data_IF_089462803469
#
_entry.id   IF_089462803469
#
_cell.length_a   1.000
_cell.length_b   1.000
_cell.length_c   1.000
_cell.angle_alpha   90.00
_cell.angle_beta   90.00
_cell.angle_gamma   90.00
#
_symmetry.space_group_name_H-M   'P 1'
#
loop_
_entity.id
_entity.type
_entity.pdbx_description
1 polymer ?
#
# COMPACT_ATOMS: atom_id res chain seq x y z
N UNK A 1 -20.88 19.84 9.89
CA UNK A 1 -19.64 19.72 9.68
C UNK A 1 -19.72 19.38 7.44
N UNK A 2 -19.42 20.51 7.08
CA UNK A 2 -19.17 20.30 5.60
C UNK A 2 -18.06 19.56 5.09
N UNK A 3 -18.55 17.97 4.92
CA UNK A 3 -17.30 17.60 4.47
C UNK A 3 -16.80 17.83 3.04
N UNK A 4 -17.80 17.90 2.14
CA UNK A 4 -17.22 18.16 0.88
C UNK A 4 -16.66 19.46 0.76
N UNK A 5 -17.13 20.43 1.15
CA UNK A 5 -16.06 22.13 1.21
C UNK A 5 -15.04 21.44 1.98
N UNK A 6 -14.75 20.94 3.19
CA UNK A 6 -12.75 19.96 3.38
C UNK A 6 -12.49 19.15 2.00
N UNK A 7 -13.07 18.29 1.36
CA UNK A 7 -12.16 17.75 0.69
C UNK A 7 -11.50 18.48 -0.20
N UNK A 8 -12.79 19.86 -0.75
CA UNK A 8 -12.57 20.88 -2.05
C UNK A 8 -10.91 21.53 -1.22
N UNK A 9 -10.81 21.30 0.15
CA UNK A 9 -9.78 22.61 0.62
C UNK A 9 -8.48 21.48 0.74
N UNK A 10 -8.80 20.20 0.99
CA UNK A 10 -8.01 19.39 0.81
C UNK A 10 -7.45 19.17 -0.26
N UNK A 11 -7.89 19.29 -1.82
CA UNK A 11 -7.18 18.95 -2.51
C UNK A 11 -6.45 20.81 -3.17
N UNK A 12 -7.06 21.54 -2.54
CA UNK A 12 -6.44 22.83 -3.01
C UNK A 12 -5.16 23.26 -1.72
N UNK A 13 -5.30 22.74 -1.33
CA UNK A 13 -3.98 22.72 -0.04
C UNK A 13 -2.71 21.35 -0.88
N UNK A 14 -3.19 20.16 -1.55
CA UNK A 14 -2.53 19.33 -1.86
C UNK A 14 -1.76 19.57 -3.07
N UNK A 15 -2.29 20.70 -4.00
CA UNK A 15 -1.64 21.23 -5.15
C UNK A 15 -0.33 22.19 -4.72
N UNK A 16 -0.14 22.79 -3.45
CA UNK A 16 0.59 23.36 -3.39
C UNK A 16 1.57 22.94 -2.05
N UNK A 17 1.22 21.80 -1.86
CA UNK A 17 1.51 21.25 -0.96
C UNK A 17 2.51 19.63 -0.71
N UNK A 18 2.42 19.31 -1.93
CA UNK A 18 3.03 18.23 -2.40
C UNK A 18 4.35 17.75 -2.69
N UNK A 19 5.23 17.06 -2.26
CA UNK A 19 5.76 16.66 -2.52
C UNK A 19 6.68 16.36 -3.82
N UNK A 20 7.83 16.94 -4.08
CA UNK A 20 8.29 17.12 -5.62
C UNK A 20 8.84 15.85 -5.58
N UNK A 21 9.75 15.20 -4.82
CA UNK A 21 10.61 13.86 -4.67
C UNK A 21 10.37 13.00 -3.88
N UNK A 22 9.96 11.71 -3.98
CA UNK A 22 9.58 10.66 -2.86
C UNK A 22 10.09 9.36 -3.79
N UNK A 23 10.64 8.36 -2.33
CA UNK A 23 11.32 7.23 -2.44
C UNK A 23 10.46 6.37 -2.14
N UNK A 24 10.02 5.37 -3.25
CA UNK A 24 9.19 4.06 -2.50
C UNK A 24 10.03 2.40 -2.74
N UNK A 25 9.44 2.14 -1.16
CA UNK A 25 10.85 1.21 -1.37
C UNK A 25 9.78 -0.08 -0.23
N UNK A 26 9.79 -1.66 -0.15
CA UNK A 26 11.17 -1.97 -0.93
C UNK A 26 10.13 -2.88 -2.20
N UNK A 27 8.94 -3.46 -1.88
CA UNK A 27 8.48 -4.64 -2.67
C UNK A 27 7.93 -4.27 -4.08
N UNK A 28 8.42 -4.90 -5.34
CA UNK A 28 7.26 -4.51 -6.47
C UNK A 28 7.25 -5.82 -7.17
N UNK A 29 6.20 -5.63 -7.65
CA UNK A 29 5.66 -7.48 -8.41
C UNK A 29 4.70 -6.82 -9.41
N UNK A 30 4.93 -7.65 -10.63
CA UNK A 30 3.64 -8.31 -11.67
C UNK A 30 2.47 -8.67 -10.95
N UNK A 31 1.32 -8.06 -10.74
CA UNK A 31 -0.14 -8.89 -10.59
C UNK A 31 -0.75 -8.84 -11.63
N UNK A 32 -1.38 -10.53 -12.47
CA UNK A 32 -1.70 -10.83 -13.43
C UNK A 32 -3.37 -11.24 -12.45
N UNK A 33 -3.84 -10.36 -12.85
CA UNK A 33 -5.58 -9.88 -12.79
C UNK A 33 -6.50 -11.56 -13.35
N UNK A 34 -7.26 -12.47 -13.08
CA UNK A 34 -8.07 -13.12 -13.32
C UNK A 34 -9.32 -12.84 -12.92
N UNK A 35 -10.32 -12.65 -13.14
CA UNK A 35 -12.26 -12.35 -13.01
C UNK A 35 -12.71 -13.71 -13.29
N UNK A 36 -12.69 -14.28 -12.37
CA UNK A 36 -13.46 -15.50 -12.47
C UNK A 36 -15.14 -15.85 -12.18
N UNK A 37 -15.71 -15.96 -13.27
CA UNK A 37 -17.09 -16.34 -13.82
C UNK A 37 -17.44 -17.37 -14.14
N UNK A 38 -15.77 -18.28 -14.28
CA UNK A 38 -16.54 -20.08 -14.89
C UNK A 38 -15.61 -20.86 -13.49
N UNK A 39 -15.76 -22.08 -13.60
CA UNK A 39 -15.47 -23.10 -12.94
C UNK A 39 -13.72 -23.25 -12.83
N UNK A 40 -13.30 -23.15 -11.74
CA UNK A 40 -11.69 -22.76 -12.16
C UNK A 40 -10.99 -24.35 -11.67
N UNK A 41 -9.60 -24.52 -12.49
CA UNK A 41 -8.61 -25.99 -12.62
C UNK A 41 -9.10 -26.80 -11.36
N UNK A 42 -8.43 -27.76 -11.54
CA UNK A 42 -9.14 -28.67 -10.50
C UNK A 42 -8.01 -28.63 -8.95
N UNK A 43 -6.58 -28.29 -9.63
CA UNK A 43 -5.50 -27.40 -8.78
C UNK A 43 -5.40 -26.58 -8.38
N UNK A 44 -6.47 -25.73 -8.02
CA UNK A 44 -6.59 -24.50 -7.15
C UNK A 44 -7.95 -24.52 -6.27
N UNK A 45 -9.02 -25.55 -6.71
CA UNK A 45 -10.15 -25.79 -5.93
C UNK A 45 -9.87 -25.77 -4.71
N UNK A 46 -9.36 -26.60 -4.24
CA UNK A 46 -9.14 -26.83 -2.65
C UNK A 46 -8.92 -25.38 -1.91
N UNK A 47 -8.12 -24.80 -2.40
CA UNK A 47 -7.48 -23.52 -2.02
C UNK A 47 -8.57 -22.48 -2.00
N UNK A 48 -9.33 -22.23 -3.24
CA UNK A 48 -10.38 -21.44 -3.77
C UNK A 48 -11.52 -22.01 -2.59
N UNK A 49 -12.00 -23.47 -2.82
CA UNK A 49 -13.10 -23.31 -1.65
C UNK A 49 -12.80 -22.87 -0.12
N UNK A 50 -11.99 -22.99 0.22
CA UNK A 50 -11.66 -22.01 1.51
C UNK A 50 -11.49 -20.84 1.85
N UNK A 51 -11.25 -19.93 0.63
CA UNK A 51 -11.30 -18.22 0.44
C UNK A 51 -12.61 -18.33 0.31
N UNK A 52 -13.72 -19.10 -0.39
CA UNK A 52 -14.97 -18.75 -0.24
C UNK A 52 -15.96 -18.92 0.35
N UNK A 53 -15.53 -19.93 1.17
CA UNK A 53 -15.99 -20.83 2.66
C UNK A 53 -15.83 -19.56 3.76
N UNK A 54 -14.56 -19.14 3.55
CA UNK A 54 -13.94 -18.07 5.03
C UNK A 54 -15.08 -17.12 4.62
N UNK A 55 -14.82 -16.35 3.28
CA UNK A 55 -15.20 -14.93 2.47
C UNK A 55 -13.88 -13.80 2.97
N UNK A 56 -12.92 -14.69 3.45
CA UNK A 56 -11.41 -13.92 3.58
C UNK A 56 -10.55 -13.94 2.02
N UNK A 57 -9.59 -12.67 2.21
CA UNK A 57 -9.11 -12.75 1.22
C UNK A 57 -7.73 -14.15 1.66
N UNK A 58 -6.92 -15.02 0.78
CA UNK A 58 -5.77 -15.26 0.95
C UNK A 58 -4.80 -15.15 0.07
N UNK A 59 -3.53 -15.72 0.53
CA UNK A 59 -2.43 -15.24 -0.47
C UNK A 59 -1.59 -16.52 0.18
N UNK A 60 -1.17 -17.42 -1.04
CA UNK A 60 -0.43 -18.69 -1.09
C UNK A 60 1.11 -18.66 -2.12
N UNK A 61 1.93 -18.50 -1.47
CA UNK A 61 3.18 -18.84 -2.01
C UNK A 61 2.95 -20.24 -2.72
N UNK A 62 3.38 -20.09 -4.07
CA UNK A 62 3.89 -21.04 -4.87
C UNK A 62 4.86 -20.78 -5.81
N UNK A 63 5.34 -22.03 -6.77
CA UNK A 63 6.30 -22.54 -7.23
C UNK A 63 5.88 -21.42 -8.87
N UNK A 64 6.95 -21.30 -9.58
CA UNK A 64 6.34 -20.27 -11.04
C UNK A 64 5.86 -21.12 -11.84
N UNK A 65 6.47 -22.04 -11.92
CA UNK A 65 5.79 -23.17 -13.04
C UNK A 65 4.07 -23.80 -12.78
N UNK A 66 3.57 -23.65 -11.42
CA UNK A 66 2.09 -23.32 -11.12
C UNK A 66 1.72 -22.15 -11.74
N UNK A 67 1.89 -21.23 -11.24
CA UNK A 67 1.68 -19.89 -11.91
C UNK A 67 1.72 -19.94 -13.27
N UNK A 68 2.68 -20.10 -14.35
CA UNK A 68 2.52 -20.31 -15.76
C UNK A 68 1.72 -21.11 -16.11
N UNK A 69 1.20 -22.58 -15.79
CA UNK A 69 0.47 -23.43 -15.81
C UNK A 69 -1.01 -22.79 -15.79
N UNK A 70 -1.50 -22.14 -14.69
CA UNK A 70 -2.57 -21.94 -14.43
C UNK A 70 -3.10 -20.85 -15.49
N UNK A 71 -1.85 -19.72 -15.83
CA UNK A 71 -2.00 -18.71 -16.89
C UNK A 71 -2.50 -19.33 -18.28
N UNK A 72 -1.67 -20.24 -18.51
CA UNK A 72 -2.12 -21.11 -20.12
C UNK A 72 -3.29 -21.49 -19.74
N UNK A 73 -4.07 -22.47 -18.73
CA UNK A 73 -5.18 -22.92 -19.11
C UNK A 73 -6.64 -21.60 -18.41
N UNK A 74 -6.04 -20.61 -17.96
CA UNK A 74 -7.95 -19.81 -17.74
C UNK A 74 -7.49 -18.15 -18.14
N UNK A 75 -5.94 -18.13 -18.69
CA UNK A 75 -5.49 -16.76 -19.21
C UNK A 75 -5.69 -15.75 -18.03
N UNK A 76 -4.76 -14.38 -17.86
CA UNK A 76 -5.35 -13.39 -17.31
C UNK A 76 -6.27 -12.38 -18.13
N UNK A 77 -7.09 -11.50 -17.53
CA UNK A 77 -7.81 -10.35 -18.39
C UNK A 77 -6.96 -9.12 -18.14
N UNK A 78 -6.32 -8.68 -17.06
CA UNK A 78 -5.37 -7.69 -16.63
C UNK A 78 -3.92 -7.75 -16.12
N UNK A 79 -2.93 -6.85 -16.44
CA UNK A 79 -1.63 -7.07 -16.09
C UNK A 79 -1.75 -5.63 -15.09
N UNK A 80 -0.80 -5.50 -14.25
CA UNK A 80 -1.32 -4.31 -13.23
C UNK A 80 0.29 -4.55 -12.69
N UNK A 81 0.63 -3.39 -12.21
CA UNK A 81 1.57 -3.17 -11.08
C UNK A 81 1.33 -3.89 -10.01
N UNK A 82 2.29 -4.59 -8.96
CA UNK A 82 2.18 -4.86 -7.60
C UNK A 82 3.26 -4.52 -6.99
N UNK A 83 2.95 -4.75 -5.52
CA UNK A 83 3.74 -4.64 -4.52
C UNK A 83 3.72 -2.76 -3.86
N UNK A 84 3.57 -3.09 -2.78
CA UNK A 84 3.42 -1.49 -2.34
C UNK A 84 4.17 -0.32 -2.65
N UNK A 85 5.48 -0.45 -3.27
CA UNK A 85 6.24 0.59 -3.42
C UNK A 85 5.92 0.77 -5.00
N UNK A 86 5.69 -0.05 -5.63
CA UNK A 86 5.06 0.10 -7.07
C UNK A 86 3.76 1.02 -7.29
N UNK A 87 3.15 0.40 -6.42
CA UNK A 87 1.62 1.11 -6.27
C UNK A 87 1.70 2.06 -6.06
N UNK A 88 3.00 2.73 -4.74
CA UNK A 88 2.56 3.87 -4.41
C UNK A 88 3.26 4.84 -5.31
N UNK A 89 4.55 4.36 -6.39
CA UNK A 89 5.24 4.54 -7.21
C UNK A 89 4.63 5.39 -8.26
N UNK A 90 3.54 4.68 -8.85
CA UNK A 90 2.59 4.73 -9.49
C UNK A 90 1.63 5.83 -8.96
N UNK A 91 1.11 5.39 -7.97
CA UNK A 91 -0.58 6.75 -7.54
C UNK A 91 0.78 8.21 -7.28
N UNK A 92 2.23 8.24 -7.19
CA UNK A 92 2.51 9.37 -6.99
C UNK A 92 3.13 10.20 -7.89
N UNK A 93 3.23 9.48 -9.41
CA UNK A 93 3.83 9.42 -10.26
C UNK A 93 3.06 10.30 -11.63
N UNK A 94 1.35 9.53 -11.08
CA UNK A 94 0.53 10.36 -11.82
C UNK A 94 0.30 12.05 -10.91
N UNK A 95 0.53 11.95 -9.96
CA UNK A 95 0.55 13.68 -9.42
C UNK A 95 1.57 14.65 -9.74
N UNK A 96 2.52 13.96 -11.00
CA UNK A 96 3.49 14.72 -11.14
C UNK A 96 5.13 14.78 -10.17
N UNK A 97 4.76 13.58 -9.03
CA UNK A 97 5.70 13.32 -8.12
C UNK A 97 6.90 12.33 -9.10
N UNK A 98 8.41 12.88 -8.88
CA UNK A 98 9.42 12.12 -9.57
C UNK A 98 9.57 11.20 -8.42
N UNK A 99 9.14 9.66 -8.68
CA UNK A 99 9.19 8.60 -7.54
C UNK A 99 10.21 7.94 -8.17
N UNK A 100 11.03 7.61 -7.03
CA UNK A 100 12.61 6.76 -7.11
C UNK A 100 11.84 5.44 -6.71
N UNK A 101 11.77 4.52 -6.96
CA UNK A 101 11.19 3.05 -6.95
C UNK A 101 12.20 1.86 -6.51
N UNK A 102 12.48 1.31 -5.89
CA UNK A 102 12.85 -0.11 -5.96
C UNK A 102 12.53 -1.16 -6.75
N UNK A 103 13.13 -1.44 -7.35
CA UNK A 103 12.83 -2.54 -7.73
C UNK A 103 13.92 -3.72 -7.95
N UNK A 104 13.55 -4.59 -7.37
CA UNK A 104 15.06 -5.44 -7.49
C UNK A 104 15.39 -6.40 -8.62
N UNK A 105 14.28 -6.79 -9.38
CA UNK A 105 14.29 -7.25 -10.93
C UNK A 105 13.90 -6.15 -11.76
N UNK A 106 14.61 -5.74 -12.77
CA UNK A 106 14.35 -4.69 -13.61
C UNK A 106 13.79 -5.15 -15.12
N UNK A 107 12.78 -6.36 -14.78
CA UNK A 107 11.76 -7.11 -16.00
C UNK A 107 11.38 -5.93 -16.89
N UNK A 108 11.92 -6.47 -18.40
CA UNK A 108 10.75 -5.53 -19.22
C UNK A 108 9.50 -5.33 -19.50
N UNK A 109 8.74 -6.26 -18.44
CA UNK A 109 7.23 -6.29 -18.84
C UNK A 109 6.75 -5.26 -17.81
N UNK A 110 7.61 -5.90 -16.31
CA UNK A 110 7.30 -4.86 -14.89
C UNK A 110 7.49 -3.64 -15.41
N UNK A 111 8.51 -2.92 -16.17
CA UNK A 111 8.91 -1.48 -16.24
C UNK A 111 7.75 -0.58 -17.22
N UNK A 112 6.98 -1.82 -17.94
CA UNK A 112 6.26 -1.29 -18.77
C UNK A 112 4.90 -1.14 -18.07
N UNK A 113 4.74 -1.48 -16.81
CA UNK A 113 3.00 -1.40 -15.57
C UNK A 113 3.57 -0.32 -15.12
N UNK A 114 4.84 0.52 -14.94
CA UNK A 114 4.84 2.19 -14.95
C UNK A 114 3.84 3.38 -15.96
N UNK A 115 2.88 3.64 -14.91
CA UNK A 115 1.58 4.37 -16.00
C UNK A 115 2.09 5.48 -16.30
N UNK A 116 3.19 6.45 -15.46
CA UNK A 116 3.91 7.55 -15.88
C UNK A 116 5.67 7.41 -15.85
N UNK A 117 5.97 7.19 -16.66
CA UNK A 117 7.56 6.55 -16.99
C UNK A 117 8.24 7.53 -16.93
N UNK A 118 8.33 8.42 -17.29
CA UNK A 118 8.93 9.94 -17.30
C UNK A 118 9.09 10.24 -15.66
N UNK A 119 8.35 9.92 -15.01
CA UNK A 119 8.40 10.62 -13.79
C UNK A 119 9.04 9.68 -12.36
N UNK A 120 8.87 8.33 -13.04
CA UNK A 120 9.58 7.05 -12.12
C UNK A 120 10.87 6.60 -12.90
N UNK A 121 11.82 7.06 -11.62
CA UNK A 121 13.06 7.06 -11.47
C UNK A 121 13.85 5.32 -11.30
N UNK A 122 14.23 4.48 -11.39
CA UNK A 122 14.41 3.30 -11.15
C UNK A 122 16.26 3.03 -11.51
N UNK A 123 16.87 2.73 -10.65
CA UNK A 123 18.38 2.59 -10.48
C UNK A 123 18.77 1.64 -11.34
N UNK A 124 19.32 2.39 -12.71
CA UNK A 124 20.10 0.98 -13.61
C UNK A 124 21.49 2.07 -14.61
N UNK A 125 22.87 1.55 -13.84
CA UNK A 125 23.23 2.25 -14.48
C UNK A 125 23.51 3.77 -14.15
N UNK A 126 23.07 3.97 -12.85
CA UNK A 126 22.30 5.27 -12.30
C UNK A 126 20.73 5.40 -12.61
N UNK A 127 20.18 6.54 -12.19
CA UNK A 127 18.89 6.71 -12.40
C UNK A 127 18.14 6.84 -13.76
N UNK A 128 17.50 6.02 -14.02
CA UNK A 128 16.79 6.27 -15.35
C UNK A 128 15.22 6.36 -14.80
N UNK A 129 14.47 6.70 -15.97
CA UNK A 129 13.28 6.70 -16.22
C UNK A 129 12.57 5.34 -16.53
N UNK A 130 11.21 4.93 -16.05
CA UNK A 130 11.52 3.53 -16.44
C UNK A 130 11.44 3.15 -17.40
N UNK A 131 10.47 3.79 -18.44
CA UNK A 131 10.74 3.45 -20.29
C UNK A 131 12.11 3.05 -20.66
N UNK A 132 12.79 3.43 -20.22
CA UNK A 132 14.60 3.87 -20.46
C UNK A 132 15.34 2.13 -19.85
N UNK A 133 14.53 1.40 -19.03
CA UNK A 133 15.03 0.17 -18.40
C UNK A 133 14.44 -0.86 -19.05
N UNK A 134 14.84 -1.70 -19.58
CA UNK A 134 14.87 -2.98 -20.07
C UNK A 134 15.70 -4.18 -19.31
N UNK A 135 15.36 -5.04 -18.99
CA UNK A 135 16.39 -5.89 -18.86
C UNK A 135 15.62 -7.29 -18.79
N UNK A 136 15.83 -8.13 -19.44
CA UNK A 136 15.91 -9.36 -19.36
C UNK A 136 15.93 -10.44 -18.76
N UNK A 137 15.09 -10.36 -17.59
CA UNK A 137 15.17 -11.33 -16.23
C UNK A 137 13.95 -11.29 -15.65
N UNK A 138 13.81 -12.49 -14.92
CA UNK A 138 12.58 -12.57 -14.16
C UNK A 138 12.22 -11.32 -13.26
N UNK A 139 10.66 -11.75 -12.57
CA UNK A 139 10.10 -10.53 -12.10
C UNK A 139 9.15 -11.49 -10.79
N UNK A 140 8.62 -10.94 -9.69
CA UNK A 140 7.95 -11.80 -8.68
C UNK A 140 6.51 -11.37 -9.30
N UNK A 141 6.15 -12.84 -9.18
CA UNK A 141 4.46 -12.60 -10.11
C UNK A 141 3.45 -12.92 -9.15
N UNK A 142 1.97 -12.43 -8.72
CA UNK A 142 1.05 -13.15 -8.70
C UNK A 142 0.25 -13.51 -9.32
N UNK A 143 -0.57 -14.16 -9.59
CA UNK A 143 -2.06 -14.36 -9.88
C UNK A 143 -3.00 -14.45 -9.22
N UNK A 144 -3.66 -13.30 -8.71
CA UNK A 144 -4.29 -12.72 -8.54
C UNK A 144 -5.86 -13.04 -9.16
N UNK A 145 -7.01 -13.74 -8.40
CA UNK A 145 -8.02 -14.55 -8.92
C UNK A 145 -9.19 -13.97 -8.08
N UNK A 146 -9.84 -12.88 -8.76
CA UNK A 146 -10.80 -11.96 -8.57
C UNK A 146 -12.02 -12.87 -8.23
N UNK A 147 -13.31 -12.93 -7.37
CA UNK A 147 -14.80 -13.14 -7.91
C UNK A 147 -15.51 -12.45 -6.88
N UNK A 148 -16.77 -12.58 -7.62
CA UNK A 148 -17.49 -11.27 -7.34
C UNK A 148 -18.79 -12.56 -5.71
N UNK A 149 -19.55 -11.35 -5.37
CA UNK A 149 -20.55 -12.10 -4.60
C UNK A 149 -21.23 -12.99 -5.41
N UNK A 150 -21.65 -14.22 -4.62
CA UNK A 150 -22.46 -15.00 -5.13
C UNK A 150 -21.69 -16.46 -5.98
N UNK A 151 -20.45 -15.86 -6.45
CA UNK A 151 -19.58 -16.77 -6.87
C UNK A 151 -19.31 -18.51 -6.21
N UNK A 152 -19.75 -19.31 -7.01
CA UNK A 152 -20.19 -20.65 -6.43
C UNK A 152 -18.77 -21.33 -6.61
N UNK A 153 -18.65 -22.59 -5.69
CA UNK A 153 -17.34 -23.41 -5.74
C UNK A 153 -17.93 -24.29 -4.61
N UNK A 154 -18.35 -25.65 -5.25
CA UNK A 154 -19.04 -26.95 -4.80
C UNK A 154 -20.08 -26.24 -4.47
N UNK A 155 -20.69 -26.29 -2.84
CA UNK A 155 -21.81 -26.57 -2.44
C UNK A 155 -21.78 -24.84 -1.72
N UNK A 156 -20.82 -23.83 -1.80
CA UNK A 156 -20.72 -22.17 -1.20
C UNK A 156 -20.84 -21.47 -2.44
N UNK A 157 -21.32 -20.19 -2.11
CA UNK A 157 -21.41 -19.61 -2.52
C UNK A 157 -20.78 -18.12 -1.80
N UNK A 158 -19.67 -17.18 -2.93
CA UNK A 158 -19.05 -16.22 -1.96
C UNK A 158 -19.94 -15.06 -1.18
N UNK A 159 -19.81 -14.76 0.17
CA UNK A 159 -20.71 -13.78 0.75
C UNK A 159 -20.11 -12.44 0.60
N UNK A 160 -19.07 -12.15 -0.14
CA UNK A 160 -18.95 -10.82 -0.96
C UNK A 160 -17.60 -10.89 -1.79
N UNK A 161 -17.21 -9.37 -2.69
CA UNK A 161 -16.40 -10.04 -3.67
C UNK A 161 -14.78 -10.31 -2.78
N UNK A 162 -14.37 -10.55 -3.43
CA UNK A 162 -13.13 -11.43 -2.58
C UNK A 162 -11.77 -12.15 -3.75
N UNK A 163 -10.67 -12.08 -3.26
CA UNK A 163 -9.64 -12.65 -4.08
C UNK A 163 -8.86 -14.04 -3.46
N UNK A 164 -8.32 -14.71 -4.18
CA UNK A 164 -7.44 -15.46 -3.67
C UNK A 164 -5.89 -15.09 -4.61
N UNK A 165 -5.24 -15.13 -4.34
CA UNK A 165 -3.66 -14.76 -4.33
C UNK A 165 -2.48 -15.34 -4.73
N UNK A 166 -1.84 -16.65 -5.73
CA UNK A 166 -1.03 -17.31 -5.65
C UNK A 166 0.32 -16.32 -6.15
N UNK A 167 1.06 -16.92 -5.37
CA UNK A 167 2.35 -15.42 -5.25
C UNK A 167 3.93 -16.33 -5.20
N UNK A 168 4.49 -16.45 -6.30
CA UNK A 168 5.52 -16.87 -6.81
C UNK A 168 6.20 -15.41 -6.42
N UNK A 169 7.01 -15.09 -5.47
CA UNK A 169 7.88 -13.99 -4.54
C UNK A 169 9.09 -14.03 -4.52
N UNK A 170 9.73 -15.44 -4.73
CA UNK A 170 11.53 -15.25 -4.19
C UNK A 170 12.35 -13.66 -4.14
N UNK A 171 12.34 -13.25 -4.95
CA UNK A 171 13.15 -11.41 -4.31
C UNK A 171 12.49 -10.91 -3.31
N UNK A 172 11.18 -10.83 -3.43
CA UNK A 172 10.75 -9.95 -2.04
C UNK A 172 10.83 -11.00 -0.78
N UNK A 173 10.49 -12.29 -0.98
CA UNK A 173 10.51 -13.07 0.63
C UNK A 173 11.52 -12.72 1.15
N UNK A 174 12.82 -12.63 0.50
CA UNK A 174 13.93 -12.09 1.07
C UNK A 174 14.28 -11.10 1.48
N UNK A 175 13.38 -9.83 1.51
CA UNK A 175 13.77 -8.34 1.11
C UNK A 175 15.26 -7.81 0.98
N UNK A 176 15.59 -8.58 -0.14
CA UNK A 176 16.77 -7.88 -0.61
C UNK A 176 17.16 -6.50 -1.21
N UNK A 177 17.60 -5.88 -0.78
CA UNK A 177 17.90 -4.00 -1.37
C UNK A 177 18.65 -4.24 -2.44
N UNK A 178 18.37 -3.54 -3.84
CA UNK A 178 19.36 -3.72 -4.50
C UNK A 178 20.65 -2.56 -4.10
N UNK A 179 21.91 -3.02 -4.44
CA UNK A 179 22.94 -2.40 -4.31
C UNK A 179 22.97 -1.06 -4.80
N UNK A 180 22.65 -0.99 -6.37
CA UNK A 180 22.63 -0.45 -7.06
C UNK A 180 22.02 1.18 -6.80
N UNK A 181 20.09 0.71 -6.25
CA UNK A 181 19.65 1.74 -5.54
C UNK A 181 19.90 2.38 -4.59
N UNK A 182 20.46 1.32 -3.86
CA UNK A 182 21.18 1.84 -2.32
C UNK A 182 22.30 2.80 -2.57
N UNK A 183 22.92 2.43 -3.35
CA UNK A 183 24.25 3.64 -3.80
C UNK A 183 23.81 5.03 -4.04
N UNK A 184 22.79 5.06 -5.60
CA UNK A 184 22.06 5.78 -6.46
C UNK A 184 21.41 6.98 -5.65
N UNK A 185 20.65 6.22 -4.65
CA UNK A 185 19.55 7.16 -3.96
C UNK A 185 20.28 7.95 -3.14
N UNK A 186 21.55 8.21 -2.46
CA UNK A 186 22.16 8.31 -1.54
C UNK A 186 22.22 10.06 -1.99
N UNK A 187 22.61 9.80 -3.71
CA UNK A 187 23.00 11.71 -4.13
C UNK A 187 21.07 12.37 -4.58
N UNK A 188 20.34 11.56 -4.51
CA UNK A 188 18.99 12.12 -4.54
C UNK A 188 18.48 12.71 -3.33
N UNK A 189 18.74 11.71 -2.27
CA UNK A 189 18.30 12.22 -0.99
C UNK A 189 18.74 14.08 -0.32
N UNK A 190 19.29 14.31 -0.52
CA UNK A 190 19.52 15.53 -0.58
C UNK A 190 17.93 16.64 -1.03
N UNK A 191 17.61 15.91 -1.87
CA UNK A 191 16.53 16.83 -3.09
C UNK A 191 14.76 16.05 -2.67
N UNK A 192 15.21 15.05 -1.54
CA UNK A 192 13.90 13.48 -1.57
C UNK A 192 13.22 13.94 -0.29
N UNK A 193 11.92 14.44 0.08
CA UNK A 193 11.59 14.52 1.40
C UNK A 193 10.98 13.60 2.13
N UNK A 194 9.96 12.73 1.59
CA UNK A 194 9.34 11.46 1.78
C UNK A 194 10.09 10.56 1.49
N UNK A 195 9.90 9.14 2.09
CA UNK A 195 10.13 8.12 1.68
C UNK A 195 8.90 7.13 2.59
N UNK A 196 8.98 6.09 1.49
CA UNK A 196 8.08 4.99 1.65
C UNK A 196 8.49 3.91 1.69
N UNK A 197 8.45 2.92 3.13
CA UNK A 197 8.79 1.84 3.23
C UNK A 197 7.70 0.72 3.83
N UNK A 198 8.08 -0.72 2.78
CA UNK A 198 7.61 -1.45 2.84
C UNK A 198 7.96 -2.60 2.19
N UNK A 199 6.54 -3.88 2.81
CA UNK A 199 7.63 -5.35 1.87
C UNK A 199 7.99 -6.12 2.81
N UNK A 200 7.78 -5.82 4.03
CA UNK A 200 8.12 -6.68 5.25
C UNK A 200 7.29 -7.73 5.30
N UNK A 201 5.73 -7.69 4.77
CA UNK A 201 4.71 -8.51 5.18
C UNK A 201 5.29 -9.95 4.43
N UNK A 202 6.05 -9.60 2.92
CA UNK A 202 6.79 -10.94 2.19
C UNK A 202 8.08 -11.59 2.55
N UNK A 203 8.50 -11.31 3.73
CA UNK A 203 10.02 -11.41 4.32
C UNK A 203 9.24 -12.97 5.14
N UNK A 204 10.03 -14.06 5.02
CA UNK A 204 10.03 -15.89 5.30
C UNK A 204 10.51 -15.82 6.67
N UNK A 205 10.49 -16.09 7.37
CA UNK A 205 11.28 -17.31 8.16
C UNK A 205 12.79 -17.56 8.36
N UNK A 206 12.92 -17.48 6.58
CA UNK A 206 14.31 -18.37 6.25
C UNK A 206 15.30 -16.99 5.99
N UNK A 207 16.23 -17.64 5.72
CA UNK A 207 17.42 -16.63 5.38
C UNK A 207 17.94 -15.10 6.22
N UNK A 208 18.23 -15.44 7.27
CA UNK A 208 18.64 -14.37 8.18
C UNK A 208 17.80 -13.00 8.28
N UNK A 209 16.38 -13.62 8.24
CA UNK A 209 15.73 -12.49 8.23
C UNK A 209 15.29 -11.65 9.36
N UNK A 210 15.89 -11.24 10.26
CA UNK A 210 16.38 -10.41 11.45
C UNK A 210 17.43 -9.43 10.86
N UNK A 211 18.46 -10.18 10.59
CA UNK A 211 19.28 -9.02 9.64
C UNK A 211 19.19 -8.46 8.34
N UNK A 212 18.02 -9.22 7.79
CA UNK A 212 17.22 -8.13 6.74
C UNK A 212 16.31 -7.05 7.07
N UNK A 213 15.79 -7.23 8.37
CA UNK A 213 15.39 -6.23 8.66
C UNK A 213 16.27 -5.35 9.42
N UNK A 214 17.30 -5.43 10.01
CA UNK A 214 18.33 -4.43 10.51
C UNK A 214 18.92 -3.74 9.34
N UNK A 215 19.25 -4.84 8.10
CA UNK A 215 20.23 -3.72 6.71
C UNK A 215 18.95 -2.72 6.41
N UNK A 216 17.69 -2.56 6.70
CA UNK A 216 17.06 -1.67 6.27
C UNK A 216 16.65 -0.76 7.55
N UNK A 217 16.51 -1.16 8.85
CA UNK A 217 16.75 -0.34 9.70
C UNK A 217 17.88 0.59 9.42
N UNK A 218 19.07 0.18 9.22
CA UNK A 218 20.51 0.72 9.22
C UNK A 218 20.26 1.58 7.88
N UNK A 219 19.80 1.46 6.63
CA UNK A 219 19.95 2.10 5.42
C UNK A 219 18.81 3.38 5.88
N UNK A 220 17.81 3.19 6.87
CA UNK A 220 16.75 4.60 7.26
C UNK A 220 18.11 5.72 8.19
N UNK A 221 18.19 4.73 8.96
CA UNK A 221 19.39 5.68 9.64
C UNK A 221 20.64 6.87 8.86
N UNK A 222 21.27 5.47 7.88
CA UNK A 222 21.81 6.21 6.85
C UNK A 222 21.12 7.74 6.09
N UNK A 223 20.17 7.39 5.37
CA UNK A 223 19.42 8.32 5.04
C UNK A 223 18.89 9.10 5.95
N UNK A 224 18.44 9.37 6.75
CA UNK A 224 18.08 10.44 7.71
C UNK A 224 19.84 11.03 7.93
N UNK A 225 20.66 10.64 8.29
CA UNK A 225 21.96 11.13 8.58
C UNK A 225 22.44 12.20 7.23
N UNK A 226 21.94 11.80 5.71
CA UNK A 226 22.39 12.34 4.77
C UNK A 226 21.09 13.82 4.55
N UNK A 227 20.12 13.12 5.42
CA UNK A 227 18.78 14.57 5.21
C UNK A 227 17.95 14.14 6.36
N UNK A 228 18.67 15.00 7.46
CA UNK A 228 17.72 15.36 8.83
C UNK A 228 16.39 15.60 8.17
N UNK A 229 15.76 15.97 7.19
CA UNK A 229 14.25 16.63 6.87
C UNK A 229 13.52 15.58 6.41
N UNK A 230 14.08 14.39 5.98
CA UNK A 230 13.53 13.14 5.26
C UNK A 230 12.60 12.81 5.95
N UNK A 231 11.29 12.73 5.86
CA UNK A 231 10.13 12.22 6.64
C UNK A 231 9.71 10.49 6.08
N UNK A 232 9.82 9.60 6.60
CA UNK A 232 9.68 8.31 6.82
C UNK A 232 8.02 7.77 7.06
N UNK A 233 7.55 7.09 5.81
CA UNK A 233 6.10 6.31 6.12
C UNK A 233 6.76 4.61 6.05
N UNK A 234 6.07 4.09 7.09
CA UNK A 234 5.79 2.46 6.77
C UNK A 234 4.58 2.03 7.03
N UNK A 235 4.16 1.91 5.85
CA UNK A 235 2.98 1.01 5.48
C UNK A 235 2.74 -0.54 5.53
N UNK A 236 2.29 -1.06 6.91
CA UNK A 236 2.11 -2.23 6.88
C UNK A 236 1.46 -3.21 5.35
N UNK A 237 1.58 -4.56 6.17
CA UNK A 237 0.82 -5.20 4.51
C UNK A 237 0.36 -6.28 5.95
N UNK A 238 -0.20 -7.13 5.48
CA UNK A 238 -0.91 -8.35 6.03
C UNK A 238 0.61 -9.55 6.44
N UNK A 239 0.94 -9.68 7.61
CA UNK A 239 2.10 -10.40 8.03
C UNK A 239 2.32 -11.94 8.32
N UNK A 240 2.83 -12.91 7.23
CA UNK A 240 2.35 -13.88 7.86
C UNK A 240 2.95 -15.12 8.72
N UNK A 241 4.09 -14.10 9.64
CA UNK A 241 4.15 -14.26 11.08
C UNK A 241 4.15 -12.92 12.13
N UNK A 242 3.82 -12.86 12.79
CA UNK A 242 3.57 -12.11 14.23
C UNK A 242 5.30 -12.08 14.57
N UNK A 243 6.47 -13.33 14.44
CA UNK A 243 7.51 -12.58 15.10
C UNK A 243 8.10 -11.72 13.74
N UNK A 244 8.05 -12.13 12.70
CA UNK A 244 8.58 -10.71 11.72
C UNK A 244 8.10 -9.23 11.98
N UNK A 245 6.55 -9.17 12.03
CA UNK A 245 6.18 -8.02 12.72
C UNK A 245 6.94 -7.53 14.57
N UNK A 246 7.07 -8.61 15.19
CA UNK A 246 7.64 -8.19 16.10
C UNK A 246 9.11 -7.51 16.02
N UNK A 247 9.92 -7.99 14.97
CA UNK A 247 11.24 -7.37 14.81
C UNK A 247 11.59 -6.04 14.19
N UNK A 248 9.97 -6.09 12.65
CA UNK A 248 10.05 -4.51 12.02
C UNK A 248 9.57 -3.62 13.70
N UNK A 249 8.50 -3.93 14.18
CA UNK A 249 8.18 -2.74 14.93
C UNK A 249 9.50 -2.88 16.37
N UNK A 250 10.36 -3.19 16.57
CA UNK A 250 11.48 -3.07 17.25
C UNK A 250 12.42 -2.43 16.60
N UNK A 251 12.79 -2.76 15.12
CA UNK A 251 13.96 -2.14 14.28
C UNK A 251 13.66 -1.15 13.58
N UNK A 252 12.38 -0.80 13.04
CA UNK A 252 12.46 -0.39 12.30
C UNK A 252 11.17 0.93 12.01
N UNK A 253 10.05 0.66 13.04
CA UNK A 253 8.80 1.60 13.43
C UNK A 253 9.29 2.69 14.31
N UNK A 254 10.24 2.28 14.93
CA UNK A 254 10.80 3.23 16.12
C UNK A 254 11.93 4.68 15.17
N UNK A 255 12.02 4.15 13.78
CA UNK A 255 12.91 5.66 12.95
C UNK A 255 11.55 5.88 12.15
N UNK A 256 10.72 5.75 11.97
CA UNK A 256 9.46 5.91 11.18
C UNK A 256 8.58 7.45 11.44
N UNK A 257 8.61 8.12 10.31
CA UNK A 257 7.97 9.70 11.15
C UNK A 257 6.26 9.09 10.91
N UNK A 258 6.12 7.71 10.41
CA UNK A 258 4.33 7.06 10.41
C UNK A 258 4.27 6.40 9.87
N UNK A 259 3.01 5.60 10.52
CA UNK A 259 2.60 4.05 10.69
C UNK A 259 1.10 4.01 10.08
N UNK A 260 1.57 3.10 8.93
CA UNK A 260 -0.22 3.11 7.91
C UNK A 260 -0.64 1.45 8.32
N UNK A 261 -1.74 1.30 8.08
CA UNK A 261 -2.13 -0.04 8.65
C UNK A 261 -4.16 0.42 8.59
N UNK A 262 -4.45 -1.15 8.08
CA UNK A 262 -6.06 -1.59 8.47
C UNK A 262 -6.55 -1.89 9.43
N UNK A 263 -7.36 -2.18 9.37
CA UNK A 263 -7.61 -3.77 10.83
C UNK A 263 -7.43 -5.18 10.74
N UNK A 264 -7.15 -5.19 10.07
CA UNK A 264 -6.45 -6.72 10.23
C UNK A 264 -5.02 -6.23 10.38
N UNK A 265 -4.34 -5.34 9.94
CA UNK A 265 -2.68 -5.09 10.07
C UNK A 265 -2.50 -4.36 11.63
N UNK A 266 -3.99 -3.29 11.97
CA UNK A 266 -4.26 -2.95 13.57
C UNK A 266 -4.36 -4.22 14.36
N UNK A 267 -5.41 -5.74 14.06
CA UNK A 267 -5.08 -6.46 14.92
C UNK A 267 -4.13 -7.34 14.83
N UNK A 268 -3.11 -7.64 14.19
CA UNK A 268 -1.65 -8.34 13.85
C UNK A 268 -0.61 -7.66 15.41
N UNK A 269 -0.40 -5.80 15.07
CA UNK A 269 0.58 -5.17 15.93
C UNK A 269 -0.17 -5.07 17.30
N UNK A 270 -1.60 -5.21 17.70
CA UNK A 270 -2.29 -5.09 18.88
C UNK A 270 -1.62 -6.43 19.45
N UNK A 271 -1.84 -7.56 18.41
CA UNK A 271 -1.47 -9.17 19.31
C UNK A 271 0.13 -8.51 19.75
N UNK A 272 1.06 -8.40 18.96
CA UNK A 272 2.30 -8.44 18.48
C UNK A 272 2.93 -7.58 19.93
N UNK A 273 2.37 -6.61 20.08
CA UNK A 273 2.73 -5.32 21.32
C UNK A 273 2.06 -5.36 22.54
N UNK A 274 1.09 -6.19 22.50
CA UNK A 274 0.37 -6.68 23.69
C UNK A 274 -0.63 -5.19 23.74
N UNK A 275 -0.84 -5.08 22.63
CA UNK A 275 -1.58 -3.35 23.18
C UNK A 275 -3.18 -4.01 23.14
N UNK A 276 -3.90 -3.57 24.00
CA UNK A 276 -5.26 -3.77 24.39
C UNK A 276 -6.42 -2.42 24.11
N UNK A 277 -7.47 -2.55 23.78
CA UNK A 277 -8.66 -1.78 24.22
C UNK A 277 -9.33 -1.50 22.61
N UNK A 278 -10.37 -0.51 22.75
CA UNK A 278 -11.35 -0.37 21.53
C UNK A 278 -10.01 0.19 19.97
N UNK A 279 -10.61 0.04 19.21
CA UNK A 279 -9.68 0.93 17.75
C UNK A 279 -9.36 2.26 18.04
N UNK A 280 -9.85 3.27 18.88
CA UNK A 280 -9.66 4.20 19.08
C UNK A 280 -8.57 4.67 19.73
N UNK A 281 -8.57 3.83 21.11
CA UNK A 281 -7.45 3.30 22.57
C UNK A 281 -6.26 2.61 22.01
N UNK A 282 -6.25 1.99 21.00
CA UNK A 282 -5.37 1.02 20.48
C UNK A 282 -4.33 1.63 19.92
N UNK A 283 -5.27 2.75 18.92
CA UNK A 283 -4.16 3.45 18.35
C UNK A 283 -3.58 4.76 18.89
N UNK A 284 -4.20 5.47 19.57
CA UNK A 284 -3.56 6.49 20.85
C UNK A 284 -2.59 5.65 21.51
N UNK A 285 -2.87 4.68 21.90
CA UNK A 285 -1.55 3.53 22.64
C UNK A 285 -0.31 3.42 21.75
N UNK A 286 -0.54 3.15 20.76
CA UNK A 286 0.27 2.76 19.66
C UNK A 286 1.02 3.87 19.26
N UNK A 287 0.10 5.18 18.90
CA UNK A 287 0.71 6.45 18.81
C UNK A 287 1.46 7.07 19.57
N UNK A 288 1.79 7.07 20.81
CA UNK A 288 2.52 7.04 22.22
C UNK A 288 4.28 6.23 22.08
N UNK A 289 3.73 5.05 21.41
CA UNK A 289 5.19 3.93 21.28
C UNK A 289 5.80 4.83 20.24
N UNK A 290 5.29 5.30 19.03
CA UNK A 290 5.93 5.62 17.56
C UNK A 290 5.58 6.79 17.67
N UNK A 291 5.73 7.82 16.33
CA UNK A 291 5.94 9.46 16.23
C UNK A 291 4.29 9.23 15.68
N UNK A 292 3.72 9.04 14.65
CA UNK A 292 2.15 9.17 14.22
C UNK A 292 1.71 7.73 13.73
N UNK A 293 0.95 7.47 14.08
CA UNK A 293 -0.18 6.45 13.40
C UNK A 293 -1.51 6.73 12.55
N UNK A 294 -1.41 6.38 11.40
CA UNK A 294 -2.76 6.07 10.07
C UNK A 294 -3.50 5.46 10.28
N UNK A 295 -4.69 5.25 10.36
CA UNK A 295 -5.56 3.92 10.16
C UNK A 295 -6.21 4.24 8.92
N UNK A 296 -6.42 3.17 7.98
CA UNK A 296 -7.83 3.53 6.48
C UNK A 296 -8.15 2.39 6.93
N UNK A 297 -9.68 2.91 6.34
CA UNK A 297 -10.61 1.78 6.12
C UNK A 297 -11.17 2.20 4.93
N UNK A 298 -12.69 0.79 3.96
CA UNK A 298 -13.22 1.54 3.07
C UNK A 298 -14.30 2.40 3.52
N UNK A 299 -14.68 3.02 5.18
CA UNK A 299 -15.86 3.36 5.70
C UNK A 299 -15.24 4.88 5.99
N UNK A 300 -13.53 5.27 6.54
CA UNK A 300 -13.34 6.09 7.06
C UNK A 300 -11.85 6.02 7.41
N UNK A 301 -11.28 7.51 7.61
CA UNK A 301 -10.10 7.07 7.82
C UNK A 301 -9.56 8.20 8.96
N UNK A 302 -8.60 7.72 10.09
CA UNK A 302 -8.02 9.29 10.60
C UNK A 302 -6.51 8.71 11.36
N UNK A 303 -5.89 9.78 11.55
CA UNK A 303 -4.27 9.99 12.83
C UNK A 303 -4.91 10.05 13.53
N UNK A 304 -3.72 10.18 14.15
CA UNK A 304 -3.24 10.50 15.60
C UNK A 304 -1.25 10.72 15.38
N UNK A 305 -1.18 11.81 16.03
CA UNK A 305 0.10 12.22 15.88
C UNK A 305 0.75 13.27 17.01
N UNK A 306 1.74 12.87 17.70
CA UNK A 306 2.18 13.86 18.53
C UNK A 306 2.03 15.20 18.51
N UNK A 307 2.10 15.61 17.46
CA UNK A 307 2.32 17.79 17.16
C UNK A 307 1.56 18.13 16.54
N UNK A 308 0.54 17.44 15.10
CA UNK A 308 0.05 18.37 14.83
C UNK A 308 -1.12 17.80 13.92
N UNK A 309 -2.14 18.49 13.63
CA UNK A 309 -3.12 17.69 12.53
C UNK A 309 -3.21 17.34 11.34
N UNK A 310 -3.59 16.61 11.32
CA UNK A 310 -3.42 16.14 9.41
C UNK A 310 -5.02 15.77 8.64
N UNK A 311 -5.45 16.40 8.92
CA UNK A 311 -6.88 16.38 8.35
C UNK A 311 -7.27 16.75 6.93
N UNK A 312 -6.30 17.21 6.33
CA UNK A 312 -6.32 17.72 4.58
C UNK A 312 -5.66 16.30 3.74
N UNK A 313 -4.43 15.88 4.77
CA UNK A 313 -3.63 14.72 4.33
C UNK A 313 -4.59 13.48 4.20
N UNK A 314 -5.58 13.21 5.02
CA UNK A 314 -6.19 12.22 6.09
C UNK A 314 -7.52 12.38 4.42
N UNK A 315 -8.25 13.91 4.28
CA UNK A 315 -9.24 13.98 3.29
C UNK A 315 -8.79 13.72 1.64
N UNK A 316 -7.52 14.21 1.26
CA UNK A 316 -6.48 14.21 -0.02
C UNK A 316 -6.29 13.21 -0.59
N UNK A 317 -5.53 11.61 1.02
CA UNK A 317 -5.29 10.47 0.71
C UNK A 317 -6.77 9.58 0.37
N UNK A 318 -7.67 9.72 1.06
CA UNK A 318 -9.17 9.61 0.62
C UNK A 318 -9.86 9.69 -0.55
N UNK A 319 -9.59 10.69 -1.56
CA UNK A 319 -10.52 11.27 -2.07
C UNK A 319 -9.40 10.76 -3.43
N UNK A 320 -8.10 10.38 -3.51
CA UNK A 320 -7.19 9.46 -4.64
C UNK A 320 -7.74 8.16 -4.63
N UNK A 321 -7.71 7.27 -2.92
CA UNK A 321 -8.36 6.26 -2.75
C UNK A 321 -9.96 6.48 -3.36
N UNK A 322 -10.90 7.19 -3.25
CA UNK A 322 -11.98 7.34 -3.94
C UNK A 322 -12.14 7.17 -5.43
N UNK A 323 -11.26 8.10 -5.88
CA UNK A 323 -10.93 8.24 -7.36
C UNK A 323 -10.53 7.02 -7.97
N UNK A 324 -9.47 6.39 -7.71
CA UNK A 324 -8.96 5.05 -8.52
C UNK A 324 -9.79 3.97 -8.01
N UNK A 325 -10.73 3.62 -6.90
CA UNK A 325 -11.82 2.85 -6.73
C UNK A 325 -12.95 3.03 -7.67
N UNK A 326 -13.53 4.08 -8.54
CA UNK A 326 -14.17 4.74 -9.15
C UNK A 326 -13.83 4.42 -10.33
N UNK A 327 -12.61 5.18 -11.30
CA UNK A 327 -12.18 5.69 -11.92
C UNK A 327 -11.03 3.83 -12.64
N UNK A 328 -10.84 2.90 -11.47
CA UNK A 328 -9.83 1.61 -11.89
C UNK A 328 -8.40 1.95 -12.13
N UNK A 329 -7.94 3.24 -12.27
CA UNK A 329 -6.58 4.15 -12.37
C UNK A 329 -6.21 4.90 -11.00
N UNK A 330 -4.73 5.35 -11.49
CA UNK A 330 -4.28 6.13 -10.72
C UNK A 330 -4.78 8.23 -11.27
N UNK A 331 -5.08 8.70 -10.64
CA UNK A 331 -5.52 9.92 -10.78
C UNK A 331 -4.44 11.34 -10.85
N UNK A 332 -4.31 12.06 -12.00
CA UNK A 332 -3.76 13.32 -11.81
C UNK A 332 -4.85 14.25 -11.28
N UNK A 333 -4.29 15.77 -11.22
CA UNK A 333 -4.50 16.94 -10.42
C UNK A 333 -6.23 17.29 -11.26
N UNK A 334 -6.11 17.15 -12.61
CA UNK A 334 -7.07 17.58 -13.09
C UNK A 334 -8.32 16.75 -13.30
N UNK A 335 -8.20 15.19 -13.09
CA UNK A 335 -9.16 13.97 -12.71
C UNK A 335 -9.86 14.48 -11.59
N UNK A 336 -8.67 14.53 -10.84
CA UNK A 336 -9.11 14.97 -8.93
C UNK A 336 -10.20 16.21 -8.95
N UNK A 337 -10.12 17.22 -9.62
CA UNK A 337 -11.19 18.79 -9.44
C UNK A 337 -12.23 17.88 -10.43
N UNK A 338 -12.54 17.29 -11.36
CA UNK A 338 -13.21 16.45 -12.19
C UNK A 338 -14.13 15.87 -11.45
N UNK A 339 -13.48 14.96 -10.78
CA UNK A 339 -13.91 13.79 -9.40
C UNK A 339 -14.78 14.47 -8.32
N UNK A 340 -14.26 15.75 -8.01
CA UNK A 340 -14.43 16.55 -7.07
C UNK A 340 -16.19 16.76 -6.79
N UNK A 341 -16.57 17.05 -8.41
CA UNK A 341 -18.08 17.21 -8.44
C UNK A 341 -19.10 16.36 -7.80
N UNK A 342 -18.65 15.19 -8.17
CA UNK A 342 -19.41 13.87 -7.93
C UNK A 342 -19.19 13.18 -6.53
N UNK A 343 -18.36 13.60 -5.89
CA UNK A 343 -18.05 12.69 -4.72
C UNK A 343 -19.40 12.81 -3.48
N UNK A 344 -19.73 11.76 -2.88
CA UNK A 344 -20.12 11.61 -1.86
C UNK A 344 -19.76 10.73 -0.67
N UNK A 345 -19.80 11.57 0.44
CA UNK A 345 -19.07 11.15 1.27
C UNK A 345 -20.20 9.86 1.98
N UNK A 346 -19.47 8.53 2.65
CA UNK A 346 -19.79 7.37 3.02
C UNK A 346 -20.29 7.44 4.43
N UNK A 347 -21.74 7.26 4.65
CA UNK A 347 -22.43 7.72 5.89
C UNK A 347 -22.01 6.96 6.93
N UNK A 348 -21.44 5.69 6.88
CA UNK A 348 -20.65 5.01 8.04
C UNK A 348 -19.44 5.33 8.45
N UNK A 349 -18.67 6.12 7.98
CA UNK A 349 -17.67 6.69 8.10
C UNK A 349 -18.35 8.04 8.79
N UNK A 350 -19.49 9.00 8.41
CA UNK A 350 -19.99 9.62 8.85
C UNK A 350 -20.70 9.81 10.43
N UNK A 351 -20.92 8.65 10.50
CA UNK A 351 -21.84 7.99 11.98
C UNK A 351 -20.46 7.56 13.10
N UNK A 352 -19.06 7.52 12.46
CA UNK A 352 -18.48 6.74 12.97
C UNK A 352 -17.39 8.16 13.67
N UNK A 353 -17.64 9.36 13.43
CA UNK A 353 -17.14 10.44 13.78
C UNK A 353 -17.47 10.61 14.61
N UNK A 354 -19.03 11.03 14.78
CA UNK A 354 -19.62 10.82 16.50
C UNK A 354 -19.31 10.30 17.56
N UNK A 355 -18.72 8.71 16.91
CA UNK A 355 -18.01 8.15 18.42
C UNK A 355 -16.17 8.88 18.59
N UNK A 356 -16.11 8.94 17.06
CA UNK A 356 -14.57 9.60 17.21
C UNK A 356 -14.48 10.95 18.19
N UNK A 357 -15.29 12.12 17.70
CA UNK A 357 -14.78 13.05 18.43
C UNK A 357 -15.45 13.36 20.10
N UNK A 358 -15.60 11.90 20.33
CA UNK A 358 -16.24 11.26 22.20
C UNK A 358 -14.88 11.23 22.93
N UNK A 359 -14.19 10.62 21.99
CA UNK A 359 -12.80 10.40 22.55
C UNK A 359 -12.44 11.15 23.30
N UNK A 360 -11.11 10.89 24.10
CA UNK A 360 -10.44 11.82 24.39
C UNK A 360 -8.68 11.12 24.45
N UNK A 361 -8.43 11.67 23.05
CA UNK A 361 -7.42 10.91 22.85
C UNK A 361 -6.14 11.90 23.77
N UNK A 362 -5.01 11.16 23.68
CA UNK A 362 -3.76 11.72 23.92
C UNK A 362 -3.22 12.56 23.28
N UNK A 363 -3.23 12.06 22.27
CA UNK A 363 -2.07 12.68 20.95
C UNK A 363 -3.31 13.38 20.25
N UNK A 364 -3.20 14.46 18.71
CA UNK A 364 -3.63 15.19 17.70
C UNK A 364 -4.17 14.37 17.26
N UNK A 365 -5.83 14.50 17.17
CA UNK A 365 -6.68 13.04 16.70
C UNK A 365 -7.06 14.19 15.34
N UNK A 366 -6.94 13.30 13.90
CA UNK A 366 -8.09 13.95 12.83
C UNK A 366 -8.60 13.02 12.06
N UNK A 367 -9.67 12.88 11.73
CA UNK A 367 -10.43 11.88 11.01
C UNK A 367 -11.26 12.73 9.52
N UNK A 368 -11.52 11.62 8.80
CA UNK A 368 -11.37 11.78 7.49
C UNK A 368 -12.81 10.95 7.31
N UNK A 369 -13.96 11.23 6.96
CA UNK A 369 -15.23 9.84 6.44
C UNK A 369 -14.74 9.59 4.81
N UNK A 370 -14.33 8.04 4.60
CA UNK A 370 -14.64 8.33 3.13
C UNK A 370 -15.28 7.99 2.21
N UNK A 371 -14.91 8.27 0.80
CA UNK A 371 -15.44 8.71 -0.24
C UNK A 371 -16.97 6.89 -0.28
N UNK A 372 -17.91 7.41 -0.48
CA UNK A 372 -19.03 6.75 -1.24
C UNK A 372 -19.00 6.07 -2.75
N UNK A 373 -18.58 4.82 -2.57
CA UNK A 373 -18.40 4.54 -4.07
C UNK A 373 -19.38 3.17 -4.12
N UNK A 374 -20.56 2.96 -5.00
CA UNK A 374 -20.99 1.83 -5.05
C UNK A 374 -20.66 0.38 -5.75
N UNK A 375 -20.19 0.78 -6.49
CA UNK A 375 -19.76 -0.39 -7.86
C UNK A 375 -17.99 0.59 -7.54
N UNK A 376 -17.35 -0.16 -7.29
CA UNK A 376 -15.58 -0.09 -7.25
C UNK A 376 -15.48 -1.00 -8.56
N UNK A 377 -14.48 -0.09 -9.46
CA UNK A 377 -14.01 -0.57 -10.66
C UNK A 377 -12.61 -1.48 -10.09
N UNK A 378 -11.87 -1.24 -9.26
CA UNK A 378 -10.98 -2.25 -8.76
C UNK A 378 -11.11 -1.46 -6.76
N UNK A 379 -10.34 -2.91 -6.18
CA UNK A 379 -10.33 -3.07 -4.50
C UNK A 379 -8.68 -3.03 -4.35
N UNK A 380 -7.87 -3.58 -5.21
CA UNK A 380 -6.24 -3.47 -4.37
C UNK A 380 -5.63 -2.20 -4.85
N UNK A 381 -4.86 -2.48 -3.69
CA UNK A 381 -4.15 -1.11 -3.75
C UNK A 381 -4.46 0.15 -3.26
N UNK A 382 -5.69 0.25 -2.90
CA UNK A 382 -6.29 1.28 -2.25
C UNK A 382 -5.68 2.24 -1.30
N UNK A 383 -5.18 1.18 0.04
CA UNK A 383 -5.04 1.36 0.98
C UNK A 383 -3.51 2.20 0.57
N UNK A 384 -2.62 1.13 -0.55
CA UNK A 384 -1.60 2.05 -0.85
C UNK A 384 -1.77 3.37 -1.57
N UNK A 385 -2.87 3.78 -1.89
CA UNK A 385 -3.30 5.26 -3.17
C UNK A 385 -3.48 6.01 -1.93
N UNK A 386 -4.05 5.89 -0.72
CA UNK A 386 -4.59 6.21 0.47
C UNK A 386 -3.52 6.82 1.12
N UNK A 387 -2.33 5.96 1.32
CA UNK A 387 -1.57 6.15 1.99
C UNK A 387 -0.22 7.30 1.58
N UNK A 388 -0.01 7.26 -0.06
CA UNK A 388 0.68 7.57 -1.13
C UNK A 388 -0.08 9.38 -0.54
N UNK A 389 -1.53 9.68 -0.99
CA UNK A 389 -1.98 10.73 -0.74
C UNK A 389 -2.08 11.32 0.53
N UNK A 390 -1.85 10.92 1.59
CA UNK A 390 -1.69 11.20 3.46
C UNK A 390 -0.71 11.87 3.07
N UNK A 391 0.32 10.90 2.85
CA UNK A 391 1.79 11.15 3.26
C UNK A 391 3.28 12.22 2.61
N UNK A 392 2.69 11.89 1.38
CA UNK A 392 2.99 13.33 0.23
C UNK A 392 2.37 14.74 0.54
N UNK A 393 1.79 15.05 1.53
CA UNK A 393 1.58 16.21 2.00
C UNK A 393 2.52 16.90 2.77
N UNK A 394 3.41 17.88 2.94
CA UNK A 394 4.28 18.44 3.59
C UNK A 394 3.84 18.80 5.16
#
# INVERSE_FOLDING_TARGET
MDWNFLYRNALQYAKQAIAKNAVFAYNTNIDLVKHLTEKPPQKILGILHECVRAGKQREVQTDKRTIQVLVRQIGYDEMRMGGQAGNMGNAASALGVHSYVHVLLKNRQQMKLFENPSNVFVAHNGFKTADRVSVDSDAPIHLVLEFKKGYKVGRFAAPSPNRLILSWNPPNSVLKIDEEFAECIKGMLPKVNHAFISGFHNLTLKDRFTQRIENVANQIEEWKRINGKLRIHVELGNFQSLRILREVASEVLPLSDSVGFDEYELSQLKQTLQVEGSLWKACDTLCSMFTSVVFHSPAFSFSLDASQSRQEALLFGSLLAGYKAAAGKNASFAELEEFMHQIKVNEVGVRKYDEFKKINFKNSASFAPALHIPEPKITVGLGDCFATGYFLLK
#
